data_IF_598963222234
#
_entry.id   IF_598963222234
#
_cell.length_a   1.000
_cell.length_b   1.000
_cell.length_c   1.000
_cell.angle_alpha   90.00
_cell.angle_beta   90.00
_cell.angle_gamma   90.00
#
_symmetry.space_group_name_H-M   'P 1'
#
loop_
_entity.id
_entity.type
_entity.pdbx_description
1 polymer ?
#
# COMPACT_ATOMS: atom_id res chain seq x y z
N UNK A 1 6.74 10.78 -2.20
CA UNK A 1 7.31 10.61 -1.27
C UNK A 1 8.61 10.86 -0.44
N UNK A 2 9.64 10.56 -1.25
CA UNK A 2 11.17 10.30 -1.18
C UNK A 2 11.37 11.92 -0.75
N UNK A 3 10.63 12.99 -1.95
CA UNK A 3 11.50 14.13 -1.84
C UNK A 3 10.74 14.65 -0.52
N UNK A 4 9.41 14.17 -0.25
CA UNK A 4 8.83 15.00 1.06
C UNK A 4 9.53 14.33 2.36
N UNK A 5 9.86 13.05 2.23
CA UNK A 5 10.56 12.45 3.38
C UNK A 5 12.26 13.23 3.67
N UNK A 6 12.75 13.77 2.86
CA UNK A 6 13.87 14.55 2.65
C UNK A 6 13.80 15.68 3.15
N UNK A 7 12.82 16.25 2.96
CA UNK A 7 12.73 17.47 3.80
C UNK A 7 12.24 17.53 5.26
N UNK A 8 11.95 16.44 5.53
CA UNK A 8 12.24 16.09 7.34
C UNK A 8 11.06 16.57 7.73
N UNK A 9 10.91 15.75 9.10
CA UNK A 9 9.90 15.96 9.55
C UNK A 9 8.09 15.47 9.21
N UNK A 10 8.27 14.01 8.19
CA UNK A 10 7.37 13.89 7.73
C UNK A 10 6.86 12.58 8.22
N UNK A 11 5.38 12.87 7.90
CA UNK A 11 4.52 11.15 8.70
C UNK A 11 3.65 10.58 7.21
N UNK A 12 3.79 9.45 7.44
CA UNK A 12 3.17 8.58 5.99
C UNK A 12 2.10 7.91 6.81
N UNK A 13 0.85 7.59 5.88
CA UNK A 13 0.20 6.95 6.39
C UNK A 13 -0.48 5.64 4.99
N UNK A 14 -0.81 4.58 5.30
CA UNK A 14 -1.08 3.42 4.30
C UNK A 14 -2.12 2.94 4.31
N UNK A 15 -3.27 3.22 3.41
CA UNK A 15 -4.34 2.58 3.42
C UNK A 15 -4.31 1.23 2.22
N UNK A 16 -5.18 0.04 2.43
CA UNK A 16 -5.04 -0.80 1.35
C UNK A 16 -6.81 -1.36 1.55
N UNK A 17 -7.62 -1.17 1.13
CA UNK A 17 -9.01 -2.21 0.67
C UNK A 17 -8.77 -3.45 -0.36
N UNK A 18 -9.40 -4.53 0.32
CA UNK A 18 -9.66 -5.61 -0.99
C UNK A 18 -10.82 -6.28 -0.67
N UNK A 19 -11.38 -7.64 -1.07
CA UNK A 19 -12.34 -8.29 -0.61
C UNK A 19 -11.68 -9.28 0.53
N UNK A 20 -12.76 -9.93 0.83
CA UNK A 20 -11.91 -11.06 1.72
C UNK A 20 -11.60 -12.12 1.64
N UNK A 21 -11.61 -12.96 -0.25
CA UNK A 21 -11.40 -13.92 -0.47
C UNK A 21 -9.54 -13.63 -0.65
N UNK A 22 -9.10 -12.38 -1.01
CA UNK A 22 -7.93 -11.54 -0.79
C UNK A 22 -7.04 -12.39 0.61
N UNK A 23 -7.94 -12.44 1.28
CA UNK A 23 -7.07 -13.03 2.94
C UNK A 23 -7.20 -14.10 3.37
N UNK A 24 -7.66 -15.14 2.50
CA UNK A 24 -8.03 -16.34 2.73
C UNK A 24 -6.56 -16.97 2.99
N UNK A 25 -6.46 -17.82 4.11
CA UNK A 25 -4.93 -18.19 4.33
C UNK A 25 -4.12 -17.16 4.99
N UNK A 26 -4.67 -15.91 5.47
CA UNK A 26 -4.17 -15.39 6.16
C UNK A 26 -4.67 -15.14 8.22
N UNK A 27 -3.99 -15.04 9.19
CA UNK A 27 -4.59 -15.16 10.42
C UNK A 27 -5.64 -13.81 10.77
N UNK A 28 -6.01 -12.93 10.03
CA UNK A 28 -6.80 -12.18 10.17
C UNK A 28 -8.38 -12.84 9.35
N UNK A 29 -8.10 -13.56 8.73
CA UNK A 29 -9.57 -14.16 7.98
C UNK A 29 -10.41 -14.92 8.61
N UNK A 30 -11.33 -14.65 8.45
CA UNK A 30 -12.48 -15.72 8.93
C UNK A 30 -14.19 -15.28 8.39
N UNK A 31 -14.82 -16.07 8.41
CA UNK A 31 -15.61 -16.60 7.39
C UNK A 31 -16.88 -15.26 7.67
N UNK A 32 -17.21 -14.28 8.89
CA UNK A 32 -17.96 -13.44 9.15
C UNK A 32 -17.57 -12.09 8.13
N UNK A 33 -16.23 -12.26 7.80
CA UNK A 33 -15.53 -11.13 6.49
C UNK A 33 -16.06 -10.92 4.95
N UNK A 34 -17.08 -12.57 5.02
CA UNK A 34 -17.91 -11.99 3.46
C UNK A 34 -19.15 -11.31 3.53
N UNK A 35 -19.61 -11.40 5.05
CA UNK A 35 -21.03 -10.94 5.40
C UNK A 35 -20.50 -9.15 5.96
N UNK A 36 -19.59 -8.82 6.61
CA UNK A 36 -19.12 -7.98 7.67
C UNK A 36 -17.87 -7.03 6.90
N UNK A 37 -18.16 -6.15 6.43
CA UNK A 37 -16.59 -4.79 6.38
C UNK A 37 -16.00 -4.65 7.94
N UNK A 38 -14.77 -4.67 7.83
CA UNK A 38 -14.33 -4.18 8.86
C UNK A 38 -12.64 -4.13 8.87
N UNK A 39 -11.92 -3.51 9.62
CA UNK A 39 -10.44 -3.14 9.22
C UNK A 39 -10.11 -4.19 10.34
N UNK A 40 -9.40 -5.09 9.16
CA UNK A 40 -8.63 -6.25 9.84
C UNK A 40 -6.93 -6.14 10.38
N UNK A 41 -6.39 -5.09 10.09
CA UNK A 41 -5.68 -4.42 10.60
C UNK A 41 -4.84 -3.42 10.79
N UNK A 42 -4.64 -2.92 11.60
CA UNK A 42 -4.00 -1.60 11.68
C UNK A 42 -2.68 -1.75 12.68
N UNK A 43 -1.58 -0.76 12.28
CA UNK A 43 0.09 -0.89 12.91
C UNK A 43 0.69 -0.39 12.31
N UNK A 44 1.75 -0.49 12.23
CA UNK A 44 3.31 -0.43 11.54
C UNK A 44 3.05 -1.15 10.24
N UNK A 45 3.99 -0.76 9.61
CA UNK A 45 4.29 -1.97 8.15
C UNK A 45 5.21 -2.62 8.85
N UNK A 46 6.05 -2.86 9.93
CA UNK A 46 6.85 -3.44 10.18
C UNK A 46 5.92 -4.77 11.02
N UNK A 47 4.96 -4.11 11.22
CA UNK A 47 3.78 -5.54 11.75
C UNK A 47 2.99 -6.04 11.13
N UNK A 48 2.65 -5.18 10.21
CA UNK A 48 2.18 -5.74 8.77
C UNK A 48 3.02 -6.92 8.07
N UNK A 49 4.45 -6.62 7.81
CA UNK A 49 5.12 -7.29 7.39
C UNK A 49 5.51 -8.65 7.68
N UNK A 50 5.76 -8.56 9.39
CA UNK A 50 5.57 -10.05 10.04
C UNK A 50 4.25 -10.78 10.04
N UNK A 51 3.03 -9.77 10.00
CA UNK A 51 2.12 -11.01 9.64
C UNK A 51 1.27 -11.50 8.49
N UNK A 52 1.95 -10.81 7.04
CA UNK A 52 1.59 -11.24 5.78
C UNK A 52 2.80 -10.96 5.42
N UNK A 53 3.73 -12.06 5.24
CA UNK A 53 4.53 -11.78 4.92
C UNK A 53 5.08 -11.75 2.82
N UNK A 54 3.60 -12.62 2.57
CA UNK A 54 3.46 -12.59 1.09
C UNK A 54 2.52 -11.66 0.62
N UNK A 55 1.94 -11.10 1.46
CA UNK A 55 0.73 -10.15 1.00
C UNK A 55 0.68 -8.76 1.14
N UNK A 56 1.87 -8.01 1.23
CA UNK A 56 2.61 -6.41 1.60
C UNK A 56 3.55 -6.14 1.17
N UNK A 57 3.66 -6.42 -0.57
CA UNK A 57 4.34 -5.84 -1.47
C UNK A 57 4.71 -4.27 -1.31
N UNK A 58 3.38 -3.99 -1.52
CA UNK A 58 2.58 -2.48 -1.82
C UNK A 58 3.29 -1.61 -0.41
N UNK A 59 2.75 -2.11 0.56
CA UNK A 59 3.07 -2.08 1.80
C UNK A 59 4.83 -1.55 1.85
N UNK A 60 5.27 -2.78 1.72
CA UNK A 60 6.81 -2.52 1.95
C UNK A 60 7.12 -1.47 0.76
N UNK A 61 7.11 -1.55 -0.46
CA UNK A 61 7.76 -0.28 -1.27
C UNK A 61 7.58 1.34 -0.72
N UNK A 62 5.84 1.52 0.15
CA UNK A 62 5.57 2.41 0.34
C UNK A 62 5.99 2.83 1.68
N UNK A 63 6.65 1.67 2.77
CA UNK A 63 7.66 2.12 3.93
C UNK A 63 8.76 2.62 3.01
N UNK A 64 9.54 2.10 2.07
CA UNK A 64 10.99 2.21 1.85
C UNK A 64 11.02 3.35 0.87
N UNK A 65 9.88 3.88 0.62
CA UNK A 65 9.97 5.34 -0.35
C UNK A 65 9.94 6.03 0.54
N UNK A 66 8.95 6.42 1.78
CA UNK A 66 9.15 6.84 2.96
C UNK A 66 9.70 7.06 4.11
N UNK A 67 8.71 6.96 5.20
CA UNK A 67 9.46 6.95 6.73
C UNK A 67 9.97 5.63 7.37
N UNK A 68 10.03 4.81 6.38
CA UNK A 68 10.01 3.32 6.79
C UNK A 68 9.56 2.58 7.71
N UNK A 69 9.44 1.34 7.32
CA UNK A 69 8.36 0.19 7.83
C UNK A 69 8.07 0.57 9.87
N UNK A 70 9.46 0.95 10.32
CA UNK A 70 9.18 1.39 11.81
C UNK A 70 7.77 2.49 11.71
N UNK A 71 7.70 3.05 10.82
CA UNK A 71 7.11 4.52 11.33
C UNK A 71 5.97 4.64 10.06
N UNK A 72 5.86 3.80 8.85
CA UNK A 72 4.85 4.20 8.74
C UNK A 72 3.45 3.79 8.91
N UNK A 73 2.18 4.22 8.78
CA UNK A 73 1.25 3.39 10.04
C UNK A 73 0.39 2.76 8.87
N UNK A 74 0.22 2.08 9.12
CA UNK A 74 -0.96 0.97 7.74
C UNK A 74 -1.92 0.25 8.88
N UNK A 75 -3.10 0.60 7.86
CA UNK A 75 -4.29 0.01 8.46
C UNK A 75 -5.08 -0.89 6.63
N UNK A 76 -5.88 -2.27 6.83
CA UNK A 76 -6.06 -2.46 5.79
C UNK A 76 -7.89 -2.96 6.20
N UNK A 77 -8.43 -3.07 5.21
CA UNK A 77 -9.95 -2.85 5.07
C UNK A 77 -10.20 -4.07 4.55
N UNK A 78 -10.98 -4.98 4.97
CA UNK A 78 -12.16 -6.22 3.94
C UNK A 78 -13.27 -5.48 4.05
N UNK A 79 -13.64 -5.38 2.79
CA UNK A 79 -15.52 -4.84 2.44
C UNK A 79 -15.81 -6.11 1.64
N UNK A 80 -17.05 -6.74 2.00
CA UNK A 80 -17.91 -7.99 1.07
C UNK A 80 -18.09 -7.02 -0.21
N UNK A 81 -17.96 -8.28 -1.07
CA UNK A 81 -18.04 -7.64 -2.79
C UNK A 81 -17.21 -6.80 -3.25
N UNK A 82 -16.50 -6.28 -2.37
CA UNK A 82 -15.17 -5.50 -3.40
C UNK A 82 -14.02 -6.50 -4.01
N UNK A 83 -14.04 -5.85 -5.66
CA UNK A 83 -13.22 -6.35 -6.06
C UNK A 83 -12.03 -5.19 -6.60
N UNK A 84 -11.01 -6.42 -6.77
CA UNK A 84 -9.44 -5.51 -6.75
C UNK A 84 -9.03 -4.98 -5.36
N UNK A 85 -7.96 -4.15 -6.47
CA UNK A 85 -6.96 -3.52 -4.51
C UNK A 85 -7.73 -2.23 -4.66
N UNK A 86 -7.59 -0.92 -3.75
CA UNK A 86 -7.52 0.43 -3.45
C UNK A 86 -6.16 0.06 -2.55
N UNK A 87 -4.92 0.98 -2.88
CA UNK A 87 -3.95 1.40 -2.37
C UNK A 87 -3.91 2.89 -2.42
N UNK A 88 -4.00 3.53 -1.04
CA UNK A 88 -3.48 4.65 -0.69
C UNK A 88 -2.21 5.37 0.27
N UNK A 89 -1.20 5.79 -0.35
CA UNK A 89 -0.28 6.21 0.80
C UNK A 89 -0.29 7.90 0.63
N UNK A 90 -0.38 8.03 1.96
CA UNK A 90 0.04 9.69 2.43
C UNK A 90 0.39 10.40 3.21
N UNK A 91 1.31 11.46 2.49
CA UNK A 91 2.28 12.02 3.40
C UNK A 91 2.47 13.65 3.64
N UNK A 92 2.81 13.62 4.97
CA UNK A 92 2.97 14.76 4.95
C UNK A 92 3.73 15.31 5.61
N UNK A 93 4.37 16.50 5.79
CA UNK A 93 5.06 17.57 6.61
C UNK A 93 4.80 18.87 6.86
N UNK A 94 5.42 19.52 7.15
CA UNK A 94 4.51 21.44 7.51
C UNK A 94 4.66 22.16 6.25
N UNK A 95 5.28 21.44 5.11
CA UNK A 95 5.37 22.29 3.82
C UNK A 95 4.11 21.59 2.72
N UNK A 96 4.17 20.28 2.89
CA UNK A 96 4.20 19.22 1.73
C UNK A 96 2.60 18.52 2.73
N UNK A 97 1.75 18.02 1.56
CA UNK A 97 0.44 17.21 1.84
C UNK A 97 0.50 16.88 0.52
N UNK A 98 0.63 15.11 0.43
CA UNK A 98 0.93 14.82 -1.03
C UNK A 98 -0.07 13.07 -0.62
N UNK A 99 -0.72 12.60 -1.67
CA UNK A 99 -1.71 11.72 -1.77
C UNK A 99 -1.17 10.68 -3.13
N UNK A 100 -1.19 9.84 -2.76
CA UNK A 100 -1.25 8.97 -4.26
C UNK A 100 -2.19 7.62 -3.75
N UNK A 101 -3.63 7.30 -4.83
CA UNK A 101 -4.50 6.64 -4.68
C UNK A 101 -4.65 5.78 -5.59
N UNK A 102 -4.23 4.83 -5.77
CA UNK A 102 -4.72 3.89 -6.73
C UNK A 102 -5.71 2.71 -6.60
N UNK A 103 -6.76 2.69 -7.61
CA UNK A 103 -7.25 1.84 -7.75
C UNK A 103 -6.79 0.91 -8.80
N UNK A 104 -6.51 -0.64 -8.32
CA UNK A 104 -6.30 -1.91 -10.10
C UNK A 104 -7.79 -2.90 -9.59
N UNK A 105 -8.56 -3.06 -10.54
CA UNK A 105 -9.35 -4.17 -10.63
C UNK A 105 -8.94 -5.60 -10.71
N UNK A 106 -7.32 -5.58 -11.23
CA UNK A 106 -6.42 -6.92 -11.99
C UNK A 106 -5.26 -6.90 -11.25
N UNK A 107 -4.39 -8.05 -11.17
CA UNK A 107 -3.36 -7.67 -10.68
C UNK A 107 -2.14 -7.42 -12.17
N UNK A 108 -3.05 -6.87 -13.15
CA UNK A 108 -2.29 -6.60 -14.23
C UNK A 108 -1.43 -5.35 -14.33
N UNK A 109 -1.54 -4.58 -13.41
CA UNK A 109 -0.76 -2.99 -13.17
C UNK A 109 0.81 -3.81 -12.87
N UNK A 110 0.80 -4.59 -12.21
CA UNK A 110 2.00 -5.12 -11.90
C UNK A 110 3.16 -5.09 -13.14
N UNK A 111 2.58 -6.08 -13.86
CA UNK A 111 3.38 -5.75 -15.49
C UNK A 111 3.58 -5.13 -16.01
N UNK A 112 2.78 -4.00 -15.91
CA UNK A 112 2.49 -2.84 -16.93
C UNK A 112 3.52 -2.04 -16.38
N UNK A 113 3.77 -1.73 -14.95
CA UNK A 113 4.79 -0.70 -13.86
C UNK A 113 6.15 -1.25 -14.61
N UNK A 114 6.67 -3.10 -14.64
CA UNK A 114 7.82 -2.91 -15.18
C UNK A 114 8.15 -2.63 -16.62
N UNK A 115 7.01 -2.78 -17.53
CA UNK A 115 7.13 -1.88 -19.07
C UNK A 115 7.80 -0.19 -18.78
N UNK A 116 6.64 0.08 -17.45
CA UNK A 116 6.74 1.74 -17.63
C UNK A 116 8.21 1.92 -16.73
N UNK A 117 8.86 1.10 -16.24
CA UNK A 117 10.03 1.23 -15.68
C UNK A 117 11.43 0.77 -16.86
N UNK A 118 11.40 -0.18 -17.56
CA UNK A 118 12.09 -0.48 -18.66
C UNK A 118 11.96 0.48 -19.88
N UNK A 119 11.06 1.17 -20.05
CA UNK A 119 10.93 2.30 -20.97
C UNK A 119 11.51 3.61 -19.84
N UNK A 120 11.37 3.79 -19.08
CA UNK A 120 12.43 4.82 -18.22
C UNK A 120 13.78 4.84 -18.28
N UNK A 121 13.90 3.48 -18.07
CA UNK A 121 15.56 2.96 -18.27
C UNK A 121 15.99 3.52 -19.60
N UNK A 122 15.32 3.39 -20.35
CA UNK A 122 15.82 3.37 -21.90
C UNK A 122 15.43 4.92 -22.41
N UNK A 123 14.88 5.67 -21.88
CA UNK A 123 14.60 6.89 -22.20
C UNK A 123 15.49 8.32 -21.61
N UNK A 124 15.95 9.33 -22.35
CA UNK A 124 16.92 10.48 -22.14
C UNK A 124 16.06 11.13 -20.94
N UNK A 125 15.13 11.23 -21.06
CA UNK A 125 13.74 11.86 -19.94
C UNK A 125 13.28 10.71 -18.91
N UNK A 126 13.37 10.50 -17.87
CA UNK A 126 13.08 9.60 -16.74
C UNK A 126 11.76 10.66 -15.72
N UNK A 127 11.37 9.76 -15.99
CA UNK A 127 9.90 10.01 -14.55
C UNK A 127 9.58 9.00 -13.67
N UNK A 128 9.64 9.56 -12.81
CA UNK A 128 9.85 9.44 -11.14
C UNK A 128 8.53 9.62 -10.14
#
# INVERSE_FOLDING_TARGET
LQTATLMGGAEAEFFNEKGPDALRGTPVYDDSLQTEARTVFSGTAAEAIRLFPTKVNVTVAAARASVGPANLHVAMRSTPGFKGDTQRVEIRNSQVHAVVDVYSATAEIAAWSVVSTLRNIASPIVFV
#
